data_IF_154612109295
#
_entry.id   IF_154612109295
#
_cell.length_a   1.000
_cell.length_b   1.000
_cell.length_c   1.000
_cell.angle_alpha   90.00
_cell.angle_beta   90.00
_cell.angle_gamma   90.00
#
_symmetry.space_group_name_H-M   'P 1'
#
loop_
_entity.id
_entity.type
_entity.pdbx_description
1 polymer ?
#
# COMPACT_ATOMS: atom_id res chain seq x y z
N UNK A 1 16.74 11.87 -2.85
CA UNK A 1 15.45 11.32 -3.47
C UNK A 1 15.01 10.34 -3.74
N UNK A 2 15.84 8.81 -3.55
CA UNK A 2 15.78 7.58 -4.20
C UNK A 2 14.69 7.15 -2.44
N UNK A 3 14.85 7.41 -1.46
CA UNK A 3 14.32 7.16 -0.37
C UNK A 3 12.30 7.39 -0.42
N UNK A 4 12.68 7.74 -1.60
CA UNK A 4 10.82 8.76 -1.94
C UNK A 4 10.01 8.21 -2.85
N UNK A 5 10.89 6.96 -3.20
CA UNK A 5 10.87 6.19 -4.41
C UNK A 5 10.49 4.61 -4.11
N UNK A 6 9.30 3.87 -5.27
CA UNK A 6 8.78 2.61 -4.58
C UNK A 6 10.12 1.67 -5.10
N UNK A 7 10.34 0.81 -4.05
CA UNK A 7 11.45 -0.36 -3.76
C UNK A 7 10.56 -1.90 -5.12
N UNK A 8 11.23 -2.62 -4.75
CA UNK A 8 11.35 -4.23 -5.50
C UNK A 8 9.71 -4.10 -5.63
N UNK A 9 8.57 -4.06 -4.97
CA UNK A 9 7.40 -4.24 -4.39
C UNK A 9 6.51 -3.31 -5.83
N UNK A 10 7.15 -1.98 -5.67
CA UNK A 10 6.50 -1.07 -6.48
C UNK A 10 6.86 -1.05 -7.85
N UNK A 11 8.23 -1.00 -7.70
CA UNK A 11 8.50 -1.50 -9.26
C UNK A 11 7.74 -2.84 -9.86
N UNK A 12 7.36 -3.64 -8.94
CA UNK A 12 6.63 -4.93 -9.94
C UNK A 12 5.06 -4.39 -10.07
N UNK A 13 4.90 -4.00 -8.89
CA UNK A 13 3.53 -3.18 -9.00
C UNK A 13 3.18 -2.42 -10.68
N UNK A 14 3.93 -1.13 -10.81
CA UNK A 14 4.67 -0.53 -11.72
C UNK A 14 4.41 -1.28 -13.24
N UNK A 15 5.40 -2.27 -13.42
CA UNK A 15 5.56 -3.47 -14.26
C UNK A 15 4.47 -3.95 -14.62
N UNK A 16 3.52 -4.72 -13.99
CA UNK A 16 2.54 -5.45 -14.04
C UNK A 16 1.68 -5.04 -14.14
N UNK A 17 1.23 -3.61 -13.77
CA UNK A 17 -0.03 -2.43 -14.55
C UNK A 17 0.27 -2.13 -16.08
N UNK A 18 1.18 -1.84 -16.26
CA UNK A 18 1.92 -1.33 -17.62
C UNK A 18 2.22 -2.29 -18.73
N UNK A 19 2.40 -3.75 -18.00
CA UNK A 19 2.91 -4.88 -18.61
C UNK A 19 4.28 -4.49 -19.96
N UNK A 20 4.99 -3.90 -18.77
CA UNK A 20 5.91 -4.27 -19.11
C UNK A 20 7.39 -4.86 -18.25
N UNK A 21 8.54 -5.21 -18.73
CA UNK A 21 9.49 -5.98 -17.81
C UNK A 21 9.72 -5.06 -16.69
N UNK A 22 10.10 -5.33 -15.37
CA UNK A 22 10.39 -4.79 -14.11
C UNK A 22 11.74 -4.01 -14.04
N UNK A 23 12.74 -4.83 -14.99
CA UNK A 23 14.01 -4.45 -15.27
C UNK A 23 13.99 -3.34 -15.97
N UNK A 24 13.24 -2.83 -16.61
CA UNK A 24 13.14 -1.46 -17.46
C UNK A 24 12.69 -0.26 -16.65
N UNK A 25 11.80 -0.29 -15.79
CA UNK A 25 11.37 0.13 -14.96
C UNK A 25 12.38 1.33 -14.46
N UNK A 26 12.70 2.42 -15.06
CA UNK A 26 13.50 3.58 -14.10
C UNK A 26 12.76 4.18 -12.92
N UNK A 27 13.92 5.51 -12.23
CA UNK A 27 13.52 5.97 -11.16
C UNK A 27 12.61 7.19 -11.81
N UNK A 28 12.79 7.84 -12.72
CA UNK A 28 12.62 8.90 -13.33
C UNK A 28 10.57 8.07 -13.67
N UNK A 29 10.96 6.84 -14.66
CA UNK A 29 9.14 6.65 -14.49
C UNK A 29 8.27 6.40 -13.54
N UNK A 30 8.77 6.03 -12.25
CA UNK A 30 7.96 5.85 -11.10
C UNK A 30 8.15 7.46 -10.36
N UNK A 31 9.08 8.15 -10.65
CA UNK A 31 8.68 9.70 -9.95
C UNK A 31 7.76 10.28 -11.25
N UNK A 32 7.49 10.33 -12.62
CA UNK A 32 6.54 11.45 -13.09
C UNK A 32 5.19 10.66 -13.24
N UNK A 33 4.84 9.80 -12.15
CA UNK A 33 3.33 8.66 -11.45
C UNK A 33 3.27 9.80 -10.48
N UNK A 34 2.02 10.55 -10.54
CA UNK A 34 1.32 11.24 -9.80
C UNK A 34 0.78 10.16 -8.77
N UNK A 35 0.70 9.98 -7.26
CA UNK A 35 0.11 8.88 -6.34
C UNK A 35 -0.37 9.86 -5.34
N UNK A 36 -2.14 9.62 -5.03
CA UNK A 36 -2.89 10.25 -4.03
C UNK A 36 -2.18 10.27 -2.60
N UNK A 37 -1.68 8.80 -2.55
CA UNK A 37 -1.47 8.09 -1.47
C UNK A 37 0.32 7.26 -0.87
N UNK A 38 0.96 8.80 -2.01
CA UNK A 38 2.50 8.54 -1.82
C UNK A 38 2.86 9.18 -0.49
N UNK A 39 3.58 8.53 0.37
CA UNK A 39 4.03 8.53 1.54
C UNK A 39 4.71 9.89 1.44
N UNK A 40 4.23 10.61 2.92
CA UNK A 40 4.59 11.71 3.26
C UNK A 40 3.83 12.66 2.70
N UNK A 41 3.97 13.84 2.40
CA UNK A 41 3.36 15.18 2.01
C UNK A 41 3.58 15.76 0.58
N UNK A 42 4.72 15.33 0.18
CA UNK A 42 5.22 15.47 -1.36
C UNK A 42 4.69 14.54 -2.39
N UNK A 43 4.27 15.12 -3.82
CA UNK A 43 4.29 14.48 -4.78
C UNK A 43 4.99 14.90 -5.91
N UNK A 44 5.08 14.42 -7.00
CA UNK A 44 5.46 14.52 -8.16
C UNK A 44 4.22 13.95 -9.70
N UNK A 45 4.47 15.29 -10.61
CA UNK A 45 3.54 14.85 -11.86
C UNK A 45 4.80 15.31 -13.13
N UNK A 46 4.42 14.99 -13.94
CA UNK A 46 4.90 15.75 -15.18
C UNK A 46 3.84 16.89 -15.87
N UNK A 47 3.04 17.21 -15.28
CA UNK A 47 1.93 17.91 -15.59
C UNK A 47 2.24 19.27 -14.50
N UNK A 48 2.27 20.58 -14.91
CA UNK A 48 1.87 21.59 -13.96
C UNK A 48 0.24 22.19 -13.87
N UNK A 49 -0.21 20.89 -13.45
CA UNK A 49 -1.86 20.77 -12.86
C UNK A 49 -1.61 20.15 -11.50
N UNK A 50 -2.37 20.53 -10.45
CA UNK A 50 -3.04 19.48 -9.38
C UNK A 50 -3.80 18.18 -9.99
N UNK A 51 -3.34 17.13 -9.70
CA UNK A 51 -3.89 16.14 -10.36
C UNK A 51 -5.35 15.67 -9.76
N UNK A 52 -6.04 15.24 -10.32
CA UNK A 52 -7.91 15.07 -9.70
C UNK A 52 -7.50 13.50 -9.03
N UNK A 53 -7.61 13.49 -8.04
CA UNK A 53 -7.69 12.12 -7.53
C UNK A 53 -9.19 11.45 -7.01
N UNK A 54 -9.97 10.33 -7.81
CA UNK A 54 -10.65 9.67 -7.16
C UNK A 54 -10.13 9.33 -5.49
N UNK A 55 -11.27 9.59 -4.92
CA UNK A 55 -12.04 9.32 -3.40
C UNK A 55 -11.29 7.36 -3.41
N UNK A 56 -10.72 7.21 -2.23
CA UNK A 56 -10.54 5.82 -1.84
C UNK A 56 -11.59 5.24 -1.89
N UNK A 57 -11.68 3.89 -1.85
CA UNK A 57 -12.78 2.80 -2.00
C UNK A 57 -12.67 2.02 -0.50
N UNK A 58 -13.53 1.61 -0.15
CA UNK A 58 -13.58 0.99 0.77
C UNK A 58 -13.27 -0.61 0.41
N UNK A 59 -12.27 -1.65 0.96
CA UNK A 59 -11.97 -2.71 0.64
C UNK A 59 -12.91 -3.53 1.09
N UNK A 60 -13.75 -4.61 0.43
CA UNK A 60 -14.52 -5.13 0.85
C UNK A 60 -13.76 -6.73 0.97
N UNK A 61 -12.94 -7.01 0.18
CA UNK A 61 -12.14 -8.20 -0.17
C UNK A 61 -10.75 -8.31 -0.05
N UNK A 62 -10.06 -8.91 1.47
CA UNK A 62 -8.86 -8.60 1.99
C UNK A 62 -8.73 -9.90 1.27
N UNK A 63 -8.74 -10.85 1.12
CA UNK A 63 -8.73 -12.54 0.66
C UNK A 63 -8.05 -12.00 -0.71
N UNK A 64 -8.96 -11.37 -1.61
CA UNK A 64 -8.93 -10.84 -2.97
C UNK A 64 -7.62 -10.58 -3.43
N UNK A 65 -7.37 -9.30 -2.59
CA UNK A 65 -5.99 -8.59 -2.67
C UNK A 65 -5.12 -9.48 -2.11
N UNK A 66 -5.11 -10.24 -1.56
CA UNK A 66 -3.67 -11.54 -0.83
C UNK A 66 -3.47 -12.22 -2.01
N UNK A 67 -4.38 -12.66 -2.50
CA UNK A 67 -4.43 -13.40 -3.90
C UNK A 67 -3.60 -12.50 -5.54
N UNK A 68 -4.57 -11.34 -5.74
CA UNK A 68 -3.75 -10.30 -6.30
C UNK A 68 -2.67 -9.84 -6.13
N UNK A 69 -1.82 -9.97 -4.91
CA UNK A 69 -0.48 -9.45 -4.34
C UNK A 69 0.43 -10.61 -5.10
N UNK A 70 -0.18 -11.62 -4.94
CA UNK A 70 0.87 -13.10 -4.98
C UNK A 70 0.66 -13.40 -6.30
N UNK A 71 -0.11 -13.28 -7.00
CA UNK A 71 -0.42 -13.29 -8.95
C UNK A 71 1.04 -12.20 -9.50
N UNK A 72 0.87 -10.71 -9.07
CA UNK A 72 1.78 -9.94 -9.17
C UNK A 72 3.47 -10.44 -8.99
N UNK A 73 3.68 -11.19 -8.07
CA UNK A 73 4.57 -11.96 -7.49
C UNK A 73 5.37 -12.67 -8.17
N UNK A 74 4.00 -13.66 -8.79
CA UNK A 74 4.39 -14.55 -9.44
C UNK A 74 4.92 -14.27 -11.66
N UNK A 75 4.31 -13.12 -10.90
CA UNK A 75 4.65 -12.13 -12.79
C UNK A 75 3.38 -12.97 -13.66
N UNK A 76 2.21 -13.52 -13.01
CA UNK A 76 1.22 -13.67 -13.18
C UNK A 76 0.29 -12.42 -13.84
N UNK A 77 0.10 -11.72 -15.13
CA UNK A 77 -0.19 -10.51 -15.56
C UNK A 77 -2.02 -10.53 -15.90
N UNK A 78 -2.38 -12.13 -15.88
CA UNK A 78 -3.37 -12.69 -16.54
C UNK A 78 -4.27 -12.70 -15.19
N UNK A 79 -5.01 -11.83 -14.27
CA UNK A 79 -6.13 -12.25 -13.32
C UNK A 79 -6.68 -10.96 -12.55
N UNK A 80 -5.88 -9.93 -12.47
CA UNK A 80 -6.40 -8.64 -11.89
C UNK A 80 -6.69 -7.94 -12.33
N UNK A 81 -8.62 -7.41 -11.48
CA UNK A 81 -9.08 -6.73 -12.19
C UNK A 81 -8.74 -5.15 -12.12
N UNK A 82 -9.72 -4.34 -12.77
CA UNK A 82 -8.94 -2.32 -12.98
C UNK A 82 -8.49 -2.17 -11.58
N UNK A 83 -9.65 -2.76 -10.41
CA UNK A 83 -9.78 -2.04 -9.04
C UNK A 83 -8.18 -2.09 -8.48
N UNK A 84 -8.43 -3.63 -8.79
CA UNK A 84 -7.13 -4.48 -7.48
C UNK A 84 -5.89 -3.61 -8.58
N UNK A 85 -5.71 -3.73 -9.00
CA UNK A 85 -4.88 -2.78 -10.13
C UNK A 85 -4.21 -1.53 -9.50
N UNK A 86 -5.25 -0.63 -9.26
CA UNK A 86 -5.93 0.53 -9.29
C UNK A 86 -5.00 0.72 -7.40
N UNK A 87 -5.50 -0.36 -6.91
CA UNK A 87 -5.34 0.01 -4.89
C UNK A 87 -3.62 -0.89 -5.37
N UNK A 88 -2.88 -1.70 -5.97
CA UNK A 88 -1.76 -1.64 -5.87
C UNK A 88 -1.08 -0.28 -6.16
N UNK A 89 -1.08 0.13 -7.04
CA UNK A 89 -0.94 1.18 -7.79
C UNK A 89 -0.67 2.25 -6.70
N UNK A 90 -2.10 2.46 -6.21
CA UNK A 90 -1.92 3.85 -5.19
C UNK A 90 -1.51 3.30 -3.72
N UNK A 91 -0.03 3.99 -3.87
CA UNK A 91 0.96 3.67 -2.21
C UNK A 91 2.07 2.74 -2.79
N UNK A 92 2.37 2.43 -3.92
CA UNK A 92 3.57 1.62 -4.00
C UNK A 92 4.78 2.85 -3.75
N UNK A 93 4.70 3.97 -3.27
CA UNK A 93 5.70 4.75 -2.85
C UNK A 93 6.48 4.04 -1.23
N UNK A 94 5.52 3.30 -0.47
CA UNK A 94 5.78 3.14 0.69
C UNK A 94 6.79 1.86 0.25
N UNK A 95 8.42 2.72 0.79
CA UNK A 95 9.31 1.68 0.29
C UNK A 95 8.85 0.32 1.56
N UNK A 96 10.06 -0.56 0.58
CA UNK A 96 10.19 -2.02 1.46
C UNK A 96 9.79 -2.82 0.03
N UNK A 97 10.74 -4.20 0.51
CA UNK A 97 10.30 -5.21 -1.36
C UNK A 97 8.87 -5.93 -1.03
N UNK A 98 8.16 -6.10 0.61
CA UNK A 98 7.26 -6.94 0.58
C UNK A 98 5.91 -6.30 0.19
N UNK A 99 4.90 -7.46 -0.48
CA UNK A 99 3.89 -6.59 -1.15
C UNK A 99 3.12 -5.94 -0.18
N UNK A 100 2.57 -4.60 -0.41
CA UNK A 100 1.59 -4.05 0.02
C UNK A 100 0.67 -3.09 -0.49
N UNK A 101 -0.21 -2.52 0.11
CA UNK A 101 -1.09 -1.45 -0.58
C UNK A 101 -2.02 -0.33 0.28
N UNK A 102 -1.74 0.63 0.42
CA UNK A 102 -2.77 1.48 0.74
C UNK A 102 -4.17 1.25 0.63
N UNK A 103 -4.93 0.86 1.56
CA UNK A 103 -6.64 0.16 1.76
C UNK A 103 -7.47 1.31 2.41
N UNK A 104 -8.41 1.38 1.82
CA UNK A 104 -9.69 2.29 2.75
C UNK A 104 -10.35 1.13 3.71
N UNK A 105 -9.99 0.69 4.83
CA UNK A 105 -10.72 0.21 5.80
C UNK A 105 -11.85 0.29 7.08
N UNK A 106 -12.73 0.46 7.22
CA UNK A 106 -13.62 0.97 8.24
C UNK A 106 -13.51 2.23 8.40
N UNK A 107 -13.27 3.45 7.42
CA UNK A 107 -13.20 4.71 7.20
C UNK A 107 -11.68 5.22 7.36
N UNK A 108 -10.76 4.71 7.52
CA UNK A 108 -9.44 5.05 7.78
C UNK A 108 -8.91 4.05 6.59
N UNK A 109 -7.66 5.16 6.57
CA UNK A 109 -6.93 4.87 5.42
C UNK A 109 -5.74 3.97 6.03
N UNK A 110 -5.15 2.72 6.09
CA UNK A 110 -4.32 1.59 6.05
C UNK A 110 -2.87 1.55 5.30
N UNK A 111 -1.87 0.85 5.45
CA UNK A 111 -0.66 0.19 4.68
C UNK A 111 -1.18 -0.94 5.16
N UNK A 112 -1.59 -1.96 3.90
CA UNK A 112 -1.74 -3.11 4.57
C UNK A 112 -0.54 -3.24 3.98
N UNK A 113 -0.21 -4.81 5.05
CA UNK A 113 1.35 -5.63 4.42
C UNK A 113 0.64 -7.15 4.74
N UNK A 114 0.58 -8.22 3.11
CA UNK A 114 0.40 -9.35 2.88
C UNK A 114 1.24 -10.33 2.87
N UNK A 115 1.04 -11.18 3.60
CA UNK A 115 1.93 -12.16 3.58
C UNK A 115 2.08 -12.82 1.97
N UNK A 116 3.34 -13.42 2.07
CA UNK A 116 3.73 -14.22 0.96
C UNK A 116 3.72 -15.73 0.78
N UNK A 117 3.78 -16.89 -0.26
CA UNK A 117 3.79 -17.69 -0.25
C UNK A 117 4.82 -18.87 0.88
N UNK A 118 6.27 -17.66 0.70
CA UNK A 118 7.39 -18.77 1.25
C UNK A 118 7.50 -18.16 2.84
N UNK A 119 6.74 -16.79 3.19
CA UNK A 119 6.69 -16.90 4.41
C UNK A 119 7.44 -18.22 5.75
N UNK A 120 8.44 -18.12 6.10
CA UNK A 120 8.81 -18.76 7.44
C UNK A 120 8.07 -18.94 8.25
N UNK A 121 7.15 -17.76 8.38
CA UNK A 121 6.20 -17.29 9.31
C UNK A 121 5.18 -16.48 9.66
N UNK A 122 4.59 -16.26 9.92
CA UNK A 122 3.46 -14.98 9.69
C UNK A 122 3.78 -14.00 10.58
N UNK A 123 4.29 -12.89 9.49
CA UNK A 123 5.15 -12.00 9.88
C UNK A 123 3.50 -10.66 10.31
N UNK A 124 2.19 -10.95 9.78
CA UNK A 124 1.52 -10.26 10.39
C UNK A 124 1.49 -10.16 11.94
N UNK A 125 1.81 -11.47 12.10
CA UNK A 125 1.31 -11.44 13.21
C UNK A 125 2.39 -10.98 14.18
N UNK A 126 4.05 -11.23 13.99
CA UNK A 126 4.69 -10.46 13.98
C UNK A 126 4.61 -9.08 14.70
N UNK A 127 4.24 -8.08 13.32
CA UNK A 127 4.51 -6.98 13.38
C UNK A 127 3.10 -6.38 14.85
N UNK A 128 2.09 -7.25 14.64
CA UNK A 128 1.16 -6.93 15.43
C UNK A 128 1.60 -7.11 16.64
N UNK A 129 1.98 -8.57 17.31
CA UNK A 129 3.07 -8.48 18.60
C UNK A 129 3.98 -6.92 18.86
N UNK A 130 4.48 -7.01 17.83
CA UNK A 130 5.54 -5.96 17.91
C UNK A 130 5.19 -4.39 18.60
N UNK A 131 3.70 -4.24 17.98
CA UNK A 131 3.24 -3.04 17.82
C UNK A 131 2.42 -2.97 19.24
N UNK A 132 2.17 -3.95 19.45
CA UNK A 132 1.55 -4.39 21.06
C UNK A 132 2.25 -3.96 22.37
N UNK A 133 3.15 -4.71 21.87
CA UNK A 133 5.15 -4.10 22.35
C UNK A 133 5.34 -3.02 22.83
N UNK A 134 5.73 -2.12 21.76
CA UNK A 134 5.72 -0.91 21.91
C UNK A 134 4.50 -0.04 22.34
N UNK A 135 3.74 0.11 22.06
CA UNK A 135 2.13 0.53 22.99
C UNK A 135 2.49 0.59 24.25
N UNK A 136 3.02 -0.96 25.22
CA UNK A 136 2.65 -1.39 26.39
C UNK A 136 4.21 -0.78 26.92
N UNK A 137 5.17 -0.43 26.39
CA UNK A 137 6.28 0.54 26.58
C UNK A 137 6.08 1.74 26.87
N UNK A 138 4.95 2.28 26.27
CA UNK A 138 4.53 3.84 25.97
C UNK A 138 5.66 4.03 24.60
N UNK A 139 5.71 3.83 23.80
CA UNK A 139 6.29 3.90 22.31
C UNK A 139 4.68 4.26 22.13
N UNK A 140 5.21 5.59 21.14
CA UNK A 140 3.83 5.72 20.03
C UNK A 140 3.80 5.35 19.04
N UNK A 141 3.05 4.68 18.75
CA UNK A 141 2.57 3.76 17.55
C UNK A 141 1.28 4.45 16.86
N UNK A 142 0.95 3.63 15.46
CA UNK A 142 0.42 4.07 14.52
C UNK A 142 -1.21 3.17 15.44
N UNK A 143 -2.60 3.75 14.75
CA UNK A 143 -3.40 2.39 15.43
C UNK A 143 -2.86 1.02 14.08
N UNK A 144 -3.37 -0.22 14.63
CA UNK A 144 -2.74 -1.44 14.20
C UNK A 144 -3.71 -2.10 14.11
N UNK A 145 -4.11 -3.12 13.28
CA UNK A 145 -5.43 -4.20 13.12
C UNK A 145 -5.10 -5.57 12.61
N UNK A 146 -5.18 -7.02 12.72
CA UNK A 146 -4.74 -7.80 12.10
C UNK A 146 -6.06 -8.43 11.65
N UNK A 147 -5.81 -8.82 10.16
CA UNK A 147 -7.25 -9.27 9.61
C UNK A 147 -6.71 -10.62 9.38
N UNK A 148 -7.17 -11.65 10.24
CA UNK A 148 -6.92 -13.09 9.95
C UNK A 148 -7.16 -13.97 8.71
N UNK A 149 -6.93 -14.54 7.63
CA UNK A 149 -6.85 -15.57 6.79
C UNK A 149 -7.50 -16.46 7.07
N UNK A 150 -8.15 -17.17 6.27
CA UNK A 150 -8.51 -18.70 5.87
C UNK A 150 -7.24 -19.72 6.49
N UNK A 151 -6.45 -19.27 5.69
CA UNK A 151 -5.28 -20.40 5.74
C UNK A 151 -4.19 -20.51 7.09
N UNK A 152 -4.83 -19.85 7.96
CA UNK A 152 -3.77 -19.13 9.12
C UNK A 152 -2.79 -18.66 9.16
N UNK A 153 -2.62 -17.28 8.08
CA UNK A 153 -2.10 -16.14 7.91
C UNK A 153 -2.53 -15.21 8.61
N UNK A 154 -2.14 -13.62 8.25
CA UNK A 154 -2.72 -12.71 8.79
C UNK A 154 -1.96 -11.87 7.77
N UNK A 155 -3.31 -10.70 7.52
CA UNK A 155 -2.98 -9.37 6.63
C UNK A 155 -2.20 -8.35 8.26
N UNK A 156 -1.48 -7.42 7.89
CA UNK A 156 -1.38 -6.97 9.28
C UNK A 156 -1.59 -5.27 8.82
N UNK A 157 -2.39 -4.16 9.32
CA UNK A 157 -3.08 -3.10 8.93
C UNK A 157 -2.38 -1.97 10.05
N UNK A 158 -1.57 -0.78 9.45
CA UNK A 158 -1.33 0.34 10.31
C UNK A 158 -1.80 1.27 9.66
N UNK A 159 -2.39 1.95 10.32
CA UNK A 159 -2.70 3.19 9.91
C UNK A 159 -2.07 4.25 9.46
N UNK A 160 -2.49 4.76 8.32
CA UNK A 160 -1.68 6.43 7.85
C UNK A 160 -1.67 7.23 8.62
N UNK A 161 -0.58 7.53 9.72
CA UNK A 161 -0.48 8.69 10.61
C UNK A 161 -0.07 10.23 9.96
N UNK A 162 0.26 9.80 8.52
CA UNK A 162 0.42 11.36 7.48
C UNK A 162 -0.54 11.61 6.94
N UNK A 163 -2.01 11.06 7.21
CA UNK A 163 -3.40 10.99 6.13
C UNK A 163 -4.11 11.89 7.34
N UNK A 164 -4.73 12.32 7.23
CA UNK A 164 -6.05 12.93 7.72
C UNK A 164 -7.43 13.17 6.62
N UNK A 165 -8.53 12.57 7.73
CA UNK A 165 -9.68 12.17 6.96
C UNK A 165 -10.42 14.12 6.43
N UNK A 166 -10.83 14.12 4.90
CA UNK A 166 -11.56 15.35 5.29
C UNK A 166 -12.72 15.46 5.66
N UNK A 167 -13.42 16.67 6.19
CA UNK A 167 -14.62 16.45 7.32
C UNK A 167 -15.84 16.33 6.04
N UNK A 168 -16.63 15.72 5.81
CA UNK A 168 -17.89 15.70 5.14
C UNK A 168 -17.88 14.86 3.44
N UNK A 169 -16.71 14.51 3.43
CA UNK A 169 -16.03 14.10 2.43
C UNK A 169 -15.52 12.51 2.76
N UNK A 170 -16.38 11.46 2.54
CA UNK A 170 -15.28 9.77 2.55
C UNK A 170 -14.31 9.61 1.46
N UNK A 171 -13.63 8.96 1.89
CA UNK A 171 -12.48 8.24 1.01
C UNK A 171 -11.66 8.98 0.96
N UNK A 172 -12.36 10.75 0.82
CA UNK A 172 -10.79 11.89 0.87
C UNK A 172 -9.92 12.27 2.07
N UNK A 173 -8.72 12.61 1.76
CA UNK A 173 -7.94 12.46 2.87
C UNK A 173 -7.00 13.77 2.43
N UNK A 174 -6.35 14.76 3.13
CA UNK A 174 -5.48 15.84 3.81
C UNK A 174 -4.37 14.69 3.78
N UNK A 175 -2.96 16.03 2.84
CA UNK A 175 -1.54 15.10 3.33
C UNK A 175 -1.42 15.52 4.56
N UNK A 176 -0.80 14.98 6.02
CA UNK A 176 -0.49 15.86 6.99
C UNK A 176 1.30 15.51 6.94
N UNK A 177 1.68 17.26 7.43
CA UNK A 177 3.28 17.04 7.43
C UNK A 177 3.20 17.07 8.95
N UNK A 178 4.62 16.33 9.22
CA UNK A 178 5.53 16.91 10.26
C UNK A 178 5.76 18.11 11.21
#
# INVERSE_FOLDING_TARGET
FRDALPDFWGRLVYASNNSIPSEIVTNIMLMRRSDPFRIGALDFSDENQIPNFKAASEVHDMIRLVAAAQEILDGNEVGLDCEERRLFLQGTSMGGARPKATVLHEGRLFLAKFPVKDDRFDNARVEMALSDLARHVGIETPNTQLIPLPDGRGVFLSERFDREPVPGKSGSFFRKGF
#
